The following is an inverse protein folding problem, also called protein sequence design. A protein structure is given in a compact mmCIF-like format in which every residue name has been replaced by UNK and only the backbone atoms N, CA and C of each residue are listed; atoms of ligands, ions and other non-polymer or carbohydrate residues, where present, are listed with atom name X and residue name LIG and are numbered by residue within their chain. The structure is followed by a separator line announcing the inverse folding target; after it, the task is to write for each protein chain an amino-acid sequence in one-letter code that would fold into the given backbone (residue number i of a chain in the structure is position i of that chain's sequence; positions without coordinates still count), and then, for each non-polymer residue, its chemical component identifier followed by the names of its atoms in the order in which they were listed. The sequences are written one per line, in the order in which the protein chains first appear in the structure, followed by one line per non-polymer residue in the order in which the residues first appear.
data_IF_112579910682
#
_entry.id   IF_112579910682
#
_cell.length_a   1.000
_cell.length_b   1.000
_cell.length_c   1.000
_cell.angle_alpha   90.00
_cell.angle_beta   90.00
_cell.angle_gamma   90.00
#
_symmetry.space_group_name_H-M   'P 1'
#
loop_
_entity.id
_entity.type
_entity.pdbx_description
1 polymer ?
#
# COMPACT_ATOMS: atom_id res chain seq x y z
N UNK A 1 -11.59 -18.81 -11.31
CA UNK A 1 -10.17 -18.13 -10.97
C UNK A 1 -9.73 -18.37 -10.03
N UNK A 2 -8.44 -18.86 -10.22
CA UNK A 2 -7.37 -19.44 -9.14
C UNK A 2 -7.34 -18.03 -7.65
N UNK A 3 -7.35 -18.60 -6.55
CA UNK A 3 -7.30 -17.12 -5.37
C UNK A 3 -5.86 -16.69 -6.08
N UNK A 4 -5.63 -15.53 -5.46
CA UNK A 4 -4.44 -14.49 -5.97
C UNK A 4 -3.59 -14.80 -4.40
N UNK A 5 -2.58 -15.37 -4.36
CA UNK A 5 -1.67 -15.37 -3.38
C UNK A 5 -0.62 -13.66 -3.76
N UNK A 6 -0.55 -13.91 -2.03
CA UNK A 6 0.22 -12.33 -2.40
C UNK A 6 1.55 -12.70 -1.49
N UNK A 7 2.47 -11.87 -1.18
CA UNK A 7 3.45 -12.04 -0.43
C UNK A 7 4.30 -10.37 -0.54
N UNK A 8 4.11 -9.71 0.76
CA UNK A 8 4.73 -8.27 1.22
C UNK A 8 5.88 -8.52 2.11
N UNK A 9 6.96 -8.00 1.73
CA UNK A 9 8.37 -7.77 2.52
C UNK A 9 8.35 -6.52 2.86
N UNK A 10 8.46 -6.48 3.88
CA UNK A 10 8.71 -4.91 4.74
C UNK A 10 9.94 -4.83 5.18
N UNK A 11 10.38 -3.38 5.24
CA UNK A 11 11.82 -3.22 5.73
C UNK A 11 12.16 -1.55 6.08
N UNK A 12 12.80 -1.57 7.18
CA UNK A 12 13.37 0.05 6.98
C UNK A 12 14.49 0.31 6.01
N UNK A 13 14.66 1.66 5.39
CA UNK A 13 15.55 1.91 4.91
C UNK A 13 15.95 3.01 5.92
N UNK A 14 17.37 3.02 6.17
CA UNK A 14 17.99 4.27 7.23
C UNK A 14 18.60 5.38 6.79
N UNK A 15 19.00 5.07 5.08
CA UNK A 15 19.39 6.57 4.57
C UNK A 15 18.31 7.25 4.20
N UNK A 16 17.22 6.84 3.37
CA UNK A 16 16.23 7.36 3.33
C UNK A 16 15.21 8.04 4.12
N UNK A 17 15.11 7.05 5.40
CA UNK A 17 14.63 7.38 6.98
C UNK A 17 13.24 7.04 6.78
N UNK A 18 12.71 6.29 5.51
CA UNK A 18 11.24 5.40 5.27
C UNK A 18 11.31 4.04 5.79
N UNK A 19 10.30 3.64 5.88
CA UNK A 19 9.70 2.26 5.80
C UNK A 19 9.61 2.23 4.25
N UNK A 20 9.64 0.83 3.30
CA UNK A 20 9.40 0.12 2.50
C UNK A 20 8.85 -1.03 2.24
N UNK A 21 7.77 -0.89 1.59
CA UNK A 21 7.57 -2.82 1.24
C UNK A 21 7.31 -3.02 -0.23
N UNK A 22 7.89 -4.37 -0.57
CA UNK A 22 8.09 -5.12 -2.00
C UNK A 22 6.69 -5.89 -1.97
N UNK A 23 5.80 -6.09 -3.29
CA UNK A 23 4.83 -6.66 -2.77
C UNK A 23 4.80 -7.46 -4.22
N UNK A 24 4.63 -8.90 -4.00
CA UNK A 24 4.55 -9.99 -5.16
C UNK A 24 3.63 -10.81 -5.39
N UNK A 25 2.46 -11.19 -6.37
CA UNK A 25 1.04 -11.67 -6.30
C UNK A 25 1.53 -13.33 -7.46
N UNK A 26 0.31 -13.81 -7.14
CA UNK A 26 0.30 -14.98 -8.18
C UNK A 26 -0.08 -14.60 -9.61
N UNK A 27 0.00 -13.52 -9.83
CA UNK A 27 -0.57 -12.77 -11.17
C UNK A 27 0.47 -12.36 -11.89
N UNK A 28 1.81 -12.26 -11.60
CA UNK A 28 3.36 -11.93 -11.65
C UNK A 28 3.10 -10.36 -11.95
N UNK A 29 2.53 -9.74 -10.79
CA UNK A 29 2.42 -8.51 -10.56
C UNK A 29 3.53 -8.22 -9.04
N UNK A 30 4.23 -6.61 -9.74
CA UNK A 30 4.91 -6.60 -8.70
C UNK A 30 4.65 -5.06 -8.67
N UNK A 31 5.25 -4.44 -7.11
CA UNK A 31 5.23 -2.94 -7.11
C UNK A 31 5.82 -2.86 -5.56
N UNK A 32 6.77 -1.87 -5.65
CA UNK A 32 7.51 -1.16 -4.85
C UNK A 32 7.13 -0.11 -4.15
N UNK A 33 6.24 -0.02 -2.49
CA UNK A 33 6.64 1.03 -1.89
C UNK A 33 7.29 2.43 -0.80
N UNK A 34 6.95 3.22 -0.90
CA UNK A 34 7.63 3.69 0.27
C UNK A 34 6.52 4.15 1.50
N UNK A 35 6.93 3.85 2.82
CA UNK A 35 6.08 4.44 3.82
C UNK A 35 6.13 5.40 4.91
N UNK A 36 5.86 6.30 5.67
CA UNK A 36 5.43 7.10 6.61
C UNK A 36 4.35 6.72 8.14
N UNK A 37 5.17 6.31 8.83
CA UNK A 37 3.84 6.16 10.25
C UNK A 37 4.24 7.45 10.73
N UNK A 38 2.75 8.02 11.21
CA UNK A 38 2.08 8.91 12.19
C UNK A 38 0.97 8.51 12.75
N UNK A 39 1.42 8.09 14.26
CA UNK A 39 0.84 7.94 15.20
C UNK A 39 0.38 6.41 14.92
N UNK A 40 -1.04 6.60 14.47
CA UNK A 40 -1.73 5.11 14.45
C UNK A 40 -1.76 4.55 12.88
N UNK A 41 -1.83 5.70 11.95
CA UNK A 41 -1.95 5.97 10.56
C UNK A 41 -0.17 5.63 9.70
N UNK A 42 -0.37 4.72 8.38
CA UNK A 42 0.46 4.36 8.14
C UNK A 42 -0.14 5.09 6.59
N UNK A 43 0.98 5.77 5.99
CA UNK A 43 1.02 6.06 4.84
C UNK A 43 1.85 5.81 3.52
N UNK A 44 1.42 5.05 2.26
CA UNK A 44 2.39 4.14 1.56
C UNK A 44 1.79 4.53 0.48
N UNK A 45 3.33 5.05 -0.62
CA UNK A 45 3.26 5.57 -1.73
C UNK A 45 3.83 4.76 -3.00
N UNK A 46 3.69 4.41 -3.75
CA UNK A 46 4.08 3.84 -4.89
C UNK A 46 3.81 4.42 -6.49
N UNK A 47 4.61 3.69 -7.38
CA UNK A 47 4.37 4.62 -8.85
C UNK A 47 4.41 3.35 -9.34
N UNK A 48 3.65 2.99 -10.77
CA UNK A 48 3.78 2.45 -11.77
C UNK A 48 3.71 2.96 -12.93
N UNK A 49 3.72 2.03 -13.76
CA UNK A 49 3.39 2.48 -15.35
C UNK A 49 2.73 1.51 -16.03
N UNK A 50 1.43 2.21 -16.13
CA UNK A 50 0.35 1.39 -16.70
C UNK A 50 0.15 1.20 -18.02
N UNK A 51 0.53 1.03 -19.07
CA UNK A 51 0.04 1.43 -20.24
C UNK A 51 0.07 2.48 -21.00
N UNK A 52 1.77 2.72 -20.62
CA UNK A 52 2.55 4.10 -20.81
C UNK A 52 2.02 4.97 -20.41
N UNK A 53 1.19 5.28 -19.19
CA UNK A 53 0.91 5.95 -18.18
C UNK A 53 1.30 5.75 -16.89
N UNK A 54 1.93 6.86 -16.27
CA UNK A 54 2.72 7.21 -15.09
C UNK A 54 1.32 7.05 -14.43
N UNK A 55 1.02 6.39 -12.80
CA UNK A 55 0.01 6.15 -12.16
C UNK A 55 0.68 6.11 -11.01
N UNK A 56 -0.06 6.99 -10.05
CA UNK A 56 0.82 7.39 -8.61
C UNK A 56 -0.52 6.46 -7.35
N UNK A 57 0.48 5.38 -6.69
CA UNK A 57 -0.72 4.69 -5.77
C UNK A 57 0.04 5.03 -4.34
N UNK A 58 -1.77 5.59 -3.51
CA UNK A 58 -1.27 5.94 -2.33
C UNK A 58 -2.27 5.08 -1.35
N UNK A 59 -1.82 4.70 -0.31
CA UNK A 59 -2.60 3.55 0.32
C UNK A 59 -2.30 3.95 1.96
N UNK A 60 -3.31 4.41 2.61
CA UNK A 60 -3.47 5.13 3.93
C UNK A 60 -4.10 4.24 4.98
N UNK A 61 -3.47 3.15 5.69
CA UNK A 61 -4.30 2.25 6.35
C UNK A 61 -4.03 3.24 7.98
N UNK A 62 -5.20 2.75 8.78
CA UNK A 62 -5.48 3.30 10.21
C UNK A 62 -5.65 2.09 11.03
N UNK A 63 -4.82 1.72 12.13
CA UNK A 63 -5.17 0.72 13.26
C UNK A 63 -5.32 1.22 14.29
N UNK A 64 -6.36 0.70 14.63
CA UNK A 64 -6.67 1.05 16.48
C UNK A 64 -6.80 -0.52 16.76
N UNK A 65 -7.55 -0.40 17.77
CA UNK A 65 -7.55 -1.97 18.91
C UNK A 65 -7.53 -2.89 18.55
N UNK A 66 -6.97 -4.08 17.67
CA UNK A 66 -7.33 -5.08 16.91
C UNK A 66 -8.07 -4.84 15.64
N UNK A 67 -8.00 -3.55 15.33
CA UNK A 67 -8.58 -3.42 13.92
C UNK A 67 -7.90 -2.41 12.95
N UNK A 68 -7.98 -3.15 11.39
CA UNK A 68 -6.99 -2.08 10.51
C UNK A 68 -7.77 -1.89 9.33
N UNK A 69 -8.36 -0.29 9.31
CA UNK A 69 -8.67 0.13 7.74
C UNK A 69 -7.83 0.39 7.11
N UNK A 70 -8.30 0.33 5.37
CA UNK A 70 -7.74 0.90 4.87
C UNK A 70 -8.18 1.41 3.18
N UNK A 71 -7.33 2.63 2.61
CA UNK A 71 -8.01 3.16 1.64
C UNK A 71 -6.94 3.39 0.59
N UNK A 72 -7.56 2.43 -0.69
CA UNK A 72 -6.23 2.69 -1.74
C UNK A 72 -6.74 3.95 -2.83
N UNK A 73 -5.90 4.66 -3.30
CA UNK A 73 -6.18 5.63 -4.18
C UNK A 73 -5.08 5.96 -5.23
N UNK A 74 -5.62 6.08 -6.26
CA UNK A 74 -4.88 6.84 -7.57
C UNK A 74 -5.05 7.86 -8.47
N UNK A 75 -3.73 8.43 -8.56
CA UNK A 75 -3.56 9.62 -9.01
C UNK A 75 -3.21 9.83 -10.49
N UNK A 76 -2.87 10.54 -11.59
CA UNK A 76 -2.00 10.70 -12.64
C UNK A 76 -1.53 11.56 -12.20
N UNK A 77 -1.78 12.65 -11.36
CA UNK A 77 -1.42 14.22 -11.44
C UNK A 77 -0.84 14.42 -10.06
N UNK A 78 -0.85 13.39 -9.17
CA UNK A 78 -0.51 13.71 -7.91
C UNK A 78 -1.43 14.81 -6.81
N UNK A 79 -2.01 15.09 -7.47
CA UNK A 79 -2.98 16.46 -6.75
C UNK A 79 -4.30 15.83 -6.44
N UNK A 80 -4.67 15.16 -7.59
CA UNK A 80 -6.58 14.59 -7.51
C UNK A 80 -5.82 13.33 -7.42
N UNK A 81 -6.74 12.54 -6.32
CA UNK A 81 -6.93 11.26 -5.69
C UNK A 81 -8.30 10.72 -5.72
N UNK A 82 -8.52 9.96 -6.47
CA UNK A 82 -9.37 8.85 -7.45
C UNK A 82 -9.26 7.80 -5.76
N UNK A 83 -10.33 7.44 -5.08
CA UNK A 83 -10.45 6.34 -4.40
C UNK A 83 -10.90 5.10 -5.01
N UNK A 84 -9.75 3.81 -5.22
CA UNK A 84 -9.32 2.89 -5.60
C UNK A 84 -10.02 1.75 -5.32
N UNK A 85 -10.11 1.44 -3.67
CA UNK A 85 -10.89 0.55 -2.50
C UNK A 85 -10.30 0.78 -1.30
N UNK A 86 -11.31 0.29 -1.15
CA UNK A 86 -11.79 0.35 1.24
C UNK A 86 -11.83 -0.82 1.68
N UNK A 87 -10.97 -0.91 2.83
CA UNK A 87 -11.21 -2.20 3.32
C UNK A 87 -11.00 -2.38 4.62
N UNK A 88 -10.85 -3.00 5.41
CA UNK A 88 -10.96 -3.55 7.15
C UNK A 88 -10.80 -5.25 7.50
N UNK A 89 -9.72 -4.83 8.14
CA UNK A 89 -9.75 -6.20 8.42
C UNK A 89 -9.54 -6.27 10.39
N UNK A 90 -9.66 -7.24 11.02
CA UNK A 90 -9.69 -7.93 12.70
C UNK A 90 -8.39 -8.54 12.49
N UNK A 91 -7.85 -7.77 13.85
CA UNK A 91 -6.42 -8.98 14.45
C UNK A 91 -7.54 -10.18 14.93
N UNK A 92 -7.30 -11.36 14.27
CA UNK A 92 -7.43 -12.73 14.56
C UNK A 92 -6.68 -13.19 15.44
N UNK A 93 -6.76 -13.47 16.88
CA UNK A 93 -5.69 -13.72 17.80
C UNK A 93 -5.29 -12.38 19.04
N UNK A 94 -4.27 -13.17 20.04
CA UNK A 94 -3.31 -12.36 20.58
C UNK A 94 -2.19 -12.36 20.02
#
# INVERSE_FOLDING_TARGET
MRPVSQIDLFGWDADSKCYTYDSFNSLGQRASFTGSVAGDTWTWLAEKTAGGTRLRIRMVQHFTDGTMTWKIETSTDGTQWATAVTGQAKRIGP
#
